data_IF_057112097788
#
_entry.id   IF_057112097788
#
_cell.length_a   1.000
_cell.length_b   1.000
_cell.length_c   1.000
_cell.angle_alpha   90.00
_cell.angle_beta   90.00
_cell.angle_gamma   90.00
#
_symmetry.space_group_name_H-M   'P 1'
#
loop_
_entity.id
_entity.type
_entity.pdbx_description
1 polymer ?
#
# COMPACT_ATOMS: atom_id res chain seq x y z
N UNK A 1 16.76 31.20 -18.33
CA UNK A 1 16.27 31.90 -17.38
C UNK A 1 14.46 31.02 -17.52
N UNK A 2 13.66 31.01 -18.59
CA UNK A 2 12.39 29.99 -18.33
C UNK A 2 12.74 28.81 -18.40
N UNK A 3 12.99 27.94 -18.80
CA UNK A 3 13.23 26.79 -18.40
C UNK A 3 13.89 26.33 -16.62
N UNK A 4 14.28 27.60 -16.41
CA UNK A 4 14.50 26.99 -14.52
C UNK A 4 13.41 27.49 -14.22
N UNK A 5 12.65 28.67 -14.70
CA UNK A 5 11.66 28.94 -13.70
C UNK A 5 10.62 27.72 -13.34
N UNK A 6 10.11 27.42 -14.82
CA UNK A 6 9.12 26.19 -14.88
C UNK A 6 9.87 24.71 -14.02
N UNK A 7 11.12 24.63 -14.08
CA UNK A 7 11.59 23.57 -13.30
C UNK A 7 11.35 23.43 -11.92
N UNK A 8 10.74 24.70 -11.38
CA UNK A 8 11.25 25.55 -9.72
C UNK A 8 9.68 25.29 -9.67
N UNK A 9 8.77 25.56 -10.35
CA UNK A 9 7.30 25.59 -10.48
C UNK A 9 6.92 23.92 -10.50
N UNK A 10 7.59 23.33 -11.01
CA UNK A 10 7.11 21.53 -11.13
C UNK A 10 7.95 21.06 -9.46
N UNK A 11 8.93 21.53 -8.88
CA UNK A 11 9.42 21.11 -8.01
C UNK A 11 8.79 21.17 -6.45
N UNK A 12 8.14 22.35 -6.70
CA UNK A 12 7.22 22.73 -5.65
C UNK A 12 5.81 22.26 -5.67
N UNK A 13 5.34 22.12 -6.64
CA UNK A 13 4.39 21.83 -6.56
C UNK A 13 4.02 19.93 -5.92
N UNK A 14 5.04 19.20 -6.06
CA UNK A 14 5.22 17.65 -5.47
C UNK A 14 5.69 17.52 -4.17
N UNK A 15 5.39 18.52 -3.50
CA UNK A 15 6.15 18.47 -2.11
C UNK A 15 4.92 18.53 -1.28
N UNK A 16 3.55 18.14 -1.44
CA UNK A 16 2.45 17.64 -0.54
C UNK A 16 2.20 16.69 -0.04
N UNK A 17 3.34 15.63 -0.05
CA UNK A 17 3.06 14.37 0.65
C UNK A 17 3.67 14.63 2.58
N UNK A 18 2.90 14.79 3.35
CA UNK A 18 3.00 15.09 4.89
C UNK A 18 2.72 14.03 5.75
N UNK A 19 3.13 13.54 6.67
CA UNK A 19 3.47 12.71 7.90
C UNK A 19 2.10 12.40 8.63
N UNK A 20 0.85 11.79 8.33
CA UNK A 20 -0.15 11.45 9.06
C UNK A 20 -0.07 11.04 10.41
N UNK A 21 -0.75 11.94 11.62
CA UNK A 21 -0.81 11.89 13.14
C UNK A 21 -1.29 10.24 13.62
N UNK A 22 -0.99 9.64 14.32
CA UNK A 22 -0.98 8.11 14.34
C UNK A 22 -2.42 8.00 14.63
N UNK A 23 -3.15 9.00 15.67
CA UNK A 23 -4.00 8.65 15.73
C UNK A 23 -5.79 8.90 14.99
N UNK A 24 -5.03 10.38 13.91
CA UNK A 24 -5.86 10.21 12.63
C UNK A 24 -5.78 9.35 11.67
N UNK A 25 -4.77 7.98 11.82
CA UNK A 25 -4.90 6.80 10.74
C UNK A 25 -6.01 6.02 11.06
N UNK A 26 -6.74 5.76 12.25
CA UNK A 26 -7.69 5.37 12.54
C UNK A 26 -8.79 5.27 11.61
N UNK A 27 -9.03 6.80 11.09
CA UNK A 27 -10.40 7.49 10.33
C UNK A 27 -10.03 6.54 8.88
N UNK A 28 -8.30 6.56 8.45
CA UNK A 28 -7.84 6.64 7.42
C UNK A 28 -7.76 5.13 7.05
N UNK A 29 -7.60 3.84 7.71
CA UNK A 29 -7.03 2.79 8.07
C UNK A 29 -8.92 1.92 8.42
N UNK A 30 -9.13 1.65 6.65
CA UNK A 30 -10.31 0.74 6.91
C UNK A 30 -9.83 -0.97 7.34
N UNK A 31 -10.94 -1.80 7.46
CA UNK A 31 -10.21 -2.60 7.97
C UNK A 31 -10.22 -3.57 7.18
N UNK A 32 -10.27 -3.42 5.65
CA UNK A 32 -10.23 -4.29 4.31
C UNK A 32 -8.54 -4.05 4.04
N UNK A 33 -7.95 -2.78 4.76
CA UNK A 33 -6.62 -2.75 4.44
C UNK A 33 -5.39 -3.59 5.34
N UNK A 34 -6.00 -4.26 6.29
CA UNK A 34 -4.90 -5.18 7.15
C UNK A 34 -4.67 -6.78 5.97
N UNK A 35 -3.63 -6.45 5.64
CA UNK A 35 -2.99 -7.64 4.92
C UNK A 35 -2.74 -8.87 5.85
N UNK A 36 -4.23 -8.99 5.81
CA UNK A 36 -4.49 -10.36 6.44
C UNK A 36 -5.27 -10.84 5.84
N UNK A 37 -5.54 -12.24 5.51
CA UNK A 37 -6.61 -13.32 4.53
C UNK A 37 -7.88 -13.06 5.76
N UNK A 38 -8.94 -13.04 5.23
CA UNK A 38 -10.25 -13.18 5.97
C UNK A 38 -10.06 -14.86 6.06
N UNK A 39 -10.49 -15.85 7.09
CA UNK A 39 -10.46 -16.55 7.32
C UNK A 39 -11.54 -17.68 6.36
N UNK A 40 -12.70 -16.74 5.40
CA UNK A 40 -13.80 -17.35 4.83
C UNK A 40 -12.93 -17.48 2.97
N UNK A 41 -11.95 -16.25 3.30
CA UNK A 41 -11.35 -16.08 1.86
C UNK A 41 -9.98 -17.13 1.44
N UNK A 42 -9.69 -18.31 2.45
CA UNK A 42 -9.03 -19.45 2.18
C UNK A 42 -8.56 -19.64 1.29
N UNK A 43 -9.67 -20.86 0.71
CA UNK A 43 -10.17 -21.34 -0.39
C UNK A 43 -9.66 -20.61 -1.69
N UNK A 44 -10.11 -18.99 -2.04
CA UNK A 44 -10.33 -18.55 -2.65
C UNK A 44 -8.45 -17.93 -2.59
N UNK A 45 -7.76 -17.82 -2.10
CA UNK A 45 -5.97 -17.88 -1.64
C UNK A 45 -4.92 -19.19 -2.18
N UNK A 46 -6.31 -19.96 -1.46
CA UNK A 46 -5.14 -21.20 -2.27
C UNK A 46 -5.66 -21.65 -3.65
N UNK A 47 -6.46 -21.12 -4.58
CA UNK A 47 -7.15 -21.53 -5.58
C UNK A 47 -6.13 -20.55 -6.47
N UNK A 48 -5.67 -18.70 -5.95
CA UNK A 48 -4.74 -17.92 -6.92
C UNK A 48 -3.92 -18.43 -6.54
N UNK A 49 -3.18 -18.99 -5.04
CA UNK A 49 -1.52 -19.72 -4.87
C UNK A 49 -1.21 -21.47 -6.02
N UNK A 50 -2.04 -21.66 -6.04
CA UNK A 50 -1.95 -23.11 -6.91
C UNK A 50 -2.23 -23.09 -8.31
N UNK A 51 -3.20 -22.25 -8.89
CA UNK A 51 -3.45 -22.33 -10.34
C UNK A 51 -2.19 -20.84 -10.89
N UNK A 52 -2.30 -19.74 -10.04
CA UNK A 52 -1.98 -18.57 -10.90
C UNK A 52 -0.92 -18.05 -10.17
N UNK A 53 0.31 -19.40 -9.17
CA UNK A 53 1.18 -18.82 -8.48
C UNK A 53 1.36 -17.49 -7.75
N UNK A 54 0.12 -17.34 -7.42
CA UNK A 54 -0.20 -15.68 -6.73
C UNK A 54 0.72 -16.18 -5.34
N UNK A 55 1.82 -15.54 -4.96
CA UNK A 55 2.50 -15.08 -4.00
C UNK A 55 2.61 -13.73 -3.28
N UNK A 56 2.44 -13.77 -1.89
CA UNK A 56 2.76 -12.10 -1.19
C UNK A 56 1.67 -11.84 -0.91
N UNK A 57 1.82 -10.17 -0.27
CA UNK A 57 0.87 -9.57 -0.12
C UNK A 57 -0.11 -9.87 0.88
N UNK A 58 -0.30 -10.87 1.76
CA UNK A 58 -1.53 -11.69 2.98
C UNK A 58 -0.46 -11.16 4.81
N UNK A 59 0.67 -10.40 4.22
CA UNK A 59 0.95 -10.04 5.99
C UNK A 59 1.28 -11.19 6.84
N UNK A 60 1.95 -12.02 6.01
CA UNK A 60 2.10 -13.65 7.10
C UNK A 60 3.59 -13.57 6.77
N UNK A 61 4.28 -14.39 7.60
CA UNK A 61 5.55 -14.95 6.99
C UNK A 61 6.05 -15.15 6.21
N UNK A 62 5.48 -15.89 5.59
CA UNK A 62 5.51 -16.40 3.98
C UNK A 62 4.95 -15.72 2.91
N UNK A 63 4.57 -14.59 3.17
CA UNK A 63 3.66 -13.51 2.31
C UNK A 63 3.93 -12.02 2.20
N UNK A 64 5.29 -11.78 3.05
CA UNK A 64 4.99 -10.19 3.77
C UNK A 64 5.20 -9.69 2.01
N UNK A 65 4.65 -8.86 1.61
CA UNK A 65 4.50 -7.43 0.45
C UNK A 65 5.89 -6.89 1.00
N UNK A 66 6.43 -5.56 0.07
CA UNK A 66 6.61 -4.75 0.70
C UNK A 66 6.17 -3.83 1.42
N UNK A 67 6.10 -3.92 2.18
CA UNK A 67 5.40 -3.36 3.71
C UNK A 67 5.37 -1.73 3.78
N UNK A 68 4.98 -1.16 2.97
CA UNK A 68 4.93 0.49 2.88
C UNK A 68 3.62 0.61 4.37
N UNK A 69 4.14 0.53 5.35
CA UNK A 69 3.40 1.55 6.49
C UNK A 69 4.27 2.36 6.39
#
# INVERSE_FOLDING_TARGET
>A
MKKIALLVVLLTAMQSCTVVKEYEKVALSDPDMALSTRSVERFKTNFQAYREAASGANGGKTGGGCGCN
#
